data_IF_611492037736
#
_entry.id   IF_611492037736
#
_cell.length_a   1.000
_cell.length_b   1.000
_cell.length_c   1.000
_cell.angle_alpha   90.00
_cell.angle_beta   90.00
_cell.angle_gamma   90.00
#
_symmetry.space_group_name_H-M   'P 1'
#
loop_
_entity.id
_entity.type
_entity.pdbx_description
1 polymer ?
#
# COMPACT_ATOMS: atom_id res chain seq x y z
N UNK A 1 -5.77 -9.96 9.63
CA UNK A 1 -5.07 -8.55 9.36
C UNK A 1 -5.23 -8.50 7.72
N UNK A 2 -5.63 -7.53 7.52
CA UNK A 2 -5.53 -7.12 5.50
C UNK A 2 -4.53 -6.41 4.96
N UNK A 3 -3.83 -7.20 4.67
CA UNK A 3 -2.59 -6.42 3.67
C UNK A 3 -3.39 -6.25 2.36
N UNK A 4 -2.40 -4.82 2.20
CA UNK A 4 -2.98 -4.21 0.97
C UNK A 4 -1.46 -3.78 0.40
N UNK A 5 -2.03 -4.13 -1.29
CA UNK A 5 -0.65 -3.87 -1.67
C UNK A 5 -1.18 -2.34 -3.03
N UNK A 6 -0.44 -1.63 -3.46
CA UNK A 6 -0.02 -0.38 -3.72
C UNK A 6 0.24 -0.38 -5.02
N UNK A 7 0.00 -0.38 -6.32
CA UNK A 7 0.31 -0.21 -7.65
C UNK A 7 0.71 1.18 -8.35
N UNK A 8 1.77 1.78 -8.15
CA UNK A 8 1.92 3.32 -8.43
C UNK A 8 1.99 4.04 -7.00
N UNK A 9 2.93 4.97 -7.17
CA UNK A 9 3.17 6.25 -5.85
C UNK A 9 3.31 7.18 -5.90
N UNK A 10 1.83 7.71 -6.98
CA UNK A 10 1.30 9.05 -7.15
C UNK A 10 0.75 9.62 -6.37
N UNK A 11 0.58 10.41 -6.41
CA UNK A 11 -0.75 11.62 -5.64
C UNK A 11 -1.92 10.35 -5.45
N UNK A 12 -2.31 9.24 -5.93
CA UNK A 12 -3.33 8.96 -5.45
C UNK A 12 -2.77 7.82 -4.39
N UNK A 13 -1.90 6.92 -5.00
CA UNK A 13 -1.26 5.50 -4.36
C UNK A 13 -0.52 6.48 -2.87
N UNK A 14 0.18 7.67 -3.16
CA UNK A 14 0.34 8.47 -1.68
C UNK A 14 -0.43 8.34 -0.86
N UNK A 15 -1.75 9.33 -1.29
CA UNK A 15 -2.83 9.79 -0.91
C UNK A 15 -3.43 8.50 0.42
N UNK A 16 -3.50 7.22 -0.51
CA UNK A 16 -4.20 5.96 0.01
C UNK A 16 -3.16 5.51 1.25
N UNK A 17 -1.86 5.61 0.58
CA UNK A 17 -0.83 4.76 1.88
C UNK A 17 -1.02 5.67 3.37
N UNK A 18 -1.54 7.01 3.24
CA UNK A 18 -1.35 8.31 4.36
C UNK A 18 -2.45 8.07 4.84
N UNK A 19 -3.58 7.28 4.29
CA UNK A 19 -4.63 7.62 4.97
C UNK A 19 -5.18 6.20 5.89
N UNK A 20 -4.13 5.47 5.24
CA UNK A 20 -4.50 3.73 6.00
C UNK A 20 -3.07 4.25 7.06
N UNK A 21 -2.53 4.62 6.63
CA UNK A 21 -1.39 4.51 7.80
C UNK A 21 -1.35 5.42 8.91
N UNK A 22 -2.50 6.17 8.59
CA UNK A 22 -2.38 7.57 9.62
C UNK A 22 -3.75 7.19 10.24
N UNK A 23 -4.88 6.63 10.21
CA UNK A 23 -6.20 5.98 10.73
C UNK A 23 -6.24 4.96 11.06
N UNK A 24 -5.39 3.75 10.97
CA UNK A 24 -5.28 2.70 11.75
C UNK A 24 -6.11 2.18 12.21
N UNK A 25 -6.23 2.55 13.53
CA UNK A 25 -7.07 2.31 14.58
C UNK A 25 -8.87 2.75 14.31
N UNK A 26 -8.69 3.91 13.91
CA UNK A 26 -10.55 4.30 13.64
C UNK A 26 -10.71 3.34 12.17
N UNK A 27 -10.18 2.97 11.41
CA UNK A 27 -10.34 2.01 10.05
C UNK A 27 -10.56 0.74 10.47
N UNK A 28 -9.63 -0.44 11.84
CA UNK A 28 -9.60 -1.28 12.34
C UNK A 28 -11.29 -1.29 13.19
N UNK A 29 -11.36 -0.51 13.58
CA UNK A 29 -12.49 -0.42 14.85
C UNK A 29 -13.88 -0.30 13.75
N UNK A 30 -13.62 0.36 12.58
CA UNK A 30 -14.81 0.33 11.23
C UNK A 30 -15.03 -0.94 11.00
N UNK A 31 -13.87 -1.07 10.40
CA UNK A 31 -14.09 -2.36 9.20
C UNK A 31 -13.76 -3.91 10.54
N UNK A 32 -14.18 -4.01 11.56
CA UNK A 32 -13.40 -5.15 12.68
C UNK A 32 -12.20 -5.86 12.25
N UNK A 33 -11.28 -5.40 11.41
CA UNK A 33 -10.20 -5.85 11.41
C UNK A 33 -8.96 -5.17 11.16
N UNK A 34 -7.90 -5.17 11.23
CA UNK A 34 -7.20 -4.23 11.01
C UNK A 34 -6.19 -4.35 9.77
N UNK A 35 -6.20 -3.49 8.96
CA UNK A 35 -6.29 -3.50 8.07
C UNK A 35 -4.45 -2.26 7.85
N UNK A 36 -3.53 -2.81 6.95
CA UNK A 36 -2.05 -1.98 6.79
C UNK A 36 -1.92 -2.30 5.15
N UNK A 37 -0.95 -1.30 4.72
CA UNK A 37 -0.02 -1.81 3.29
C UNK A 37 0.94 -2.19 3.43
N UNK A 38 1.02 -3.34 3.19
CA UNK A 38 2.07 -4.37 2.93
C UNK A 38 3.37 -4.22 1.84
N UNK A 39 2.89 -3.61 1.11
CA UNK A 39 3.95 -3.36 -0.18
C UNK A 39 3.22 -2.64 -1.19
N UNK A 40 4.41 -1.44 -1.86
CA UNK A 40 3.99 -0.79 -3.29
C UNK A 40 5.00 -0.76 -4.04
N UNK A 41 4.15 -0.45 -5.10
CA UNK A 41 4.93 -0.95 -6.83
C UNK A 41 4.82 0.33 -7.03
N UNK A 42 6.00 0.66 -7.60
CA UNK A 42 6.66 2.03 -8.30
C UNK A 42 8.04 1.72 -8.48
N UNK A 43 8.05 2.36 -10.40
CA UNK A 43 9.43 2.67 -10.21
C UNK A 43 10.51 3.56 -10.11
N UNK A 44 10.26 4.14 -9.06
CA UNK A 44 11.17 5.35 -8.47
C UNK A 44 11.03 4.95 -7.15
N UNK A 45 12.48 5.37 -6.78
CA UNK A 45 12.86 5.02 -5.07
C UNK A 45 11.87 6.28 -4.59
N UNK A 46 12.00 6.14 -3.04
CA UNK A 46 11.44 7.05 -2.52
C UNK A 46 12.07 7.34 -1.09
N UNK A 47 12.90 7.76 -1.57
CA UNK A 47 14.48 8.03 -0.35
C UNK A 47 13.66 9.34 0.62
N UNK A 48 13.70 9.05 2.09
CA UNK A 48 13.07 9.71 3.00
C UNK A 48 11.88 9.51 2.86
N UNK A 49 11.05 8.92 2.31
CA UNK A 49 9.29 9.15 2.43
C UNK A 49 9.14 8.12 3.51
N UNK A 50 8.20 8.00 4.32
CA UNK A 50 7.81 6.82 5.10
C UNK A 50 7.27 5.75 4.56
N UNK A 51 7.04 5.38 3.25
CA UNK A 51 7.13 4.40 2.74
C UNK A 51 8.26 3.67 1.56
N UNK A 52 9.36 4.35 2.04
CA UNK A 52 10.51 3.92 1.09
C UNK A 52 10.57 2.44 1.71
N UNK A 53 10.44 1.62 3.12
CA UNK A 53 10.96 0.59 2.95
C UNK A 53 9.69 -0.61 1.90
N UNK A 54 8.96 0.03 1.96
CA UNK A 54 7.71 -0.98 1.76
C UNK A 54 7.60 -0.87 -0.07
N UNK A 55 8.39 0.15 -1.01
CA UNK A 55 8.56 0.36 -2.14
C UNK A 55 9.47 -1.11 -2.65
N UNK A 56 8.86 -1.19 -3.75
CA UNK A 56 9.19 -2.45 -4.77
C UNK A 56 8.93 -2.25 -6.31
N UNK A 57 9.87 -2.92 -7.02
CA UNK A 57 10.07 -2.30 -8.30
C UNK A 57 9.47 -3.35 -9.34
N UNK A 58 9.15 -4.40 -8.66
CA UNK A 58 8.80 -5.60 -9.02
C UNK A 58 7.51 -6.05 -8.69
N UNK A 59 6.58 -6.17 -9.94
CA UNK A 59 4.95 -6.11 -9.91
C UNK A 59 5.11 -7.60 -9.48
N UNK A 60 5.43 -8.24 -9.57
CA UNK A 60 5.37 -9.84 -8.99
C UNK A 60 5.51 -9.34 -7.64
N UNK A 61 6.40 -8.93 -6.80
CA UNK A 61 6.51 -8.98 -5.48
C UNK A 61 4.60 -8.90 -4.97
N UNK A 62 3.64 -8.42 -5.79
CA UNK A 62 2.69 -8.29 -5.58
C UNK A 62 1.55 -9.21 -5.46
N UNK A 63 1.87 -9.56 -7.07
CA UNK A 63 1.12 -10.19 -7.26
C UNK A 63 1.07 -11.75 -6.53
N UNK A 64 2.15 -12.13 -6.66
CA UNK A 64 2.61 -13.38 -6.19
C UNK A 64 2.23 -13.48 -4.57
N UNK A 65 2.22 -12.44 -3.73
CA UNK A 65 2.10 -12.38 -2.33
C UNK A 65 0.83 -12.94 -1.46
N UNK A 66 1.00 -14.39 -1.20
CA UNK A 66 -0.69 -14.58 -0.63
C UNK A 66 -0.89 -13.46 0.22
N UNK A 67 -0.19 -12.92 0.69
CA UNK A 67 -0.87 -12.74 2.45
C UNK A 67 -1.13 -10.95 1.81
N UNK A 68 -0.93 -11.17 0.93
CA UNK A 68 -2.00 -9.64 0.01
C UNK A 68 -3.42 -9.94 -0.63
N UNK A 69 -4.21 -9.32 0.34
CA UNK A 69 -6.06 -10.11 -0.07
C UNK A 69 -6.07 -8.60 -1.07
N UNK A 70 -5.99 -7.53 -1.14
CA UNK A 70 -6.50 -5.98 -1.40
C UNK A 70 -4.94 -5.76 -2.54
N UNK A 71 -5.47 -5.44 -3.42
CA UNK A 71 -4.82 -4.70 -4.55
C UNK A 71 -5.20 -3.68 -4.76
N UNK A 72 -4.67 -2.28 -4.46
CA UNK A 72 -5.39 -0.53 -5.22
C UNK A 72 -4.49 -0.61 -6.48
N UNK A 73 -4.91 -0.35 -7.86
CA UNK A 73 -4.62 0.13 -8.61
C UNK A 73 -4.48 1.45 -8.78
N UNK A 74 -3.39 2.30 -9.06
CA UNK A 74 -3.37 3.75 -9.11
C UNK A 74 -2.61 4.53 -10.36
N UNK A 75 -2.26 3.19 -11.44
CA UNK A 75 -1.30 3.89 -12.27
C UNK A 75 -2.26 4.42 -13.55
N UNK A 76 -3.52 3.98 -13.47
CA UNK A 76 -4.15 4.55 -14.72
C UNK A 76 -5.01 5.85 -15.04
N UNK A 77 -4.61 6.40 -13.68
CA UNK A 77 -4.98 7.93 -13.94
C UNK A 77 -4.28 8.61 -14.80
#
# INVERSE_FOLDING_TARGET
MVNVGIIGYGTVGSGVFEVINTNRQSIAIKAGEEIKVKRICDLRDMPGDPAEKLITHDFNDILNDDEISVVVETMGG
#
